data_IF_865547025543
#
_entry.id   IF_865547025543
#
_cell.length_a   1.000
_cell.length_b   1.000
_cell.length_c   1.000
_cell.angle_alpha   90.00
_cell.angle_beta   90.00
_cell.angle_gamma   90.00
#
_symmetry.space_group_name_H-M   'P 1'
#
loop_
_entity.id
_entity.type
_entity.pdbx_description
1 polymer ?
#
# COMPACT_ATOMS: atom_id res chain seq x y z
N UNK A 1 2.37 -2.42 23.47
CA UNK A 1 2.91 -3.46 23.08
C UNK A 1 3.64 -3.21 22.15
N UNK A 2 5.05 -3.57 22.34
CA UNK A 2 6.12 -3.16 21.21
C UNK A 2 6.67 -4.21 20.60
N UNK A 3 5.66 -4.62 19.56
CA UNK A 3 6.14 -5.87 18.80
C UNK A 3 7.32 -5.87 18.02
N UNK A 4 8.29 -6.46 18.37
CA UNK A 4 9.51 -6.08 17.85
C UNK A 4 9.95 -6.76 16.36
N UNK A 5 9.93 -5.08 15.30
CA UNK A 5 10.27 -5.72 14.15
C UNK A 5 11.26 -6.43 14.26
N UNK A 6 11.32 -8.06 13.65
CA UNK A 6 12.35 -8.71 13.74
C UNK A 6 12.55 -8.30 11.85
N UNK A 7 14.43 -8.06 11.56
CA UNK A 7 14.77 -7.87 10.06
C UNK A 7 15.08 -9.09 9.88
N UNK A 8 14.95 -9.88 8.53
CA UNK A 8 15.24 -10.94 7.95
C UNK A 8 15.67 -10.70 6.42
N UNK A 9 16.74 -11.24 6.21
CA UNK A 9 17.46 -11.55 4.98
C UNK A 9 16.49 -12.42 3.80
N UNK A 10 16.10 -11.99 2.80
CA UNK A 10 15.62 -12.28 1.83
C UNK A 10 16.23 -11.79 0.46
N UNK A 11 15.34 -12.26 -0.76
CA UNK A 11 15.27 -12.53 -1.91
C UNK A 11 14.06 -11.61 -2.65
N UNK A 12 14.65 -10.65 -3.05
CA UNK A 12 13.18 -10.23 -4.20
C UNK A 12 12.98 -11.07 -5.43
N UNK A 13 11.91 -11.74 -5.37
CA UNK A 13 11.35 -12.86 -6.17
C UNK A 13 10.59 -11.50 -7.36
N UNK A 14 9.72 -11.05 -7.19
CA UNK A 14 8.45 -10.23 -7.81
C UNK A 14 8.59 -8.74 -7.64
N UNK A 15 8.19 -8.06 -8.83
CA UNK A 15 7.90 -6.53 -8.29
C UNK A 15 6.37 -6.52 -9.11
N UNK A 16 5.69 -5.58 -8.08
CA UNK A 16 4.26 -5.65 -8.80
C UNK A 16 3.60 -4.10 -8.59
N UNK A 17 4.05 -3.66 -9.44
CA UNK A 17 3.52 -2.13 -9.62
C UNK A 17 1.48 -1.64 -8.99
N UNK A 18 1.75 -1.31 -7.53
CA UNK A 18 0.23 -0.90 -7.38
C UNK A 18 -0.28 0.58 -7.58
N UNK A 19 -1.40 0.39 -7.73
CA UNK A 19 -2.35 1.61 -7.67
C UNK A 19 -2.91 1.60 -7.06
N UNK A 20 -2.91 2.76 -6.32
CA UNK A 20 -3.61 2.92 -4.46
C UNK A 20 -4.18 4.10 -4.68
N UNK A 21 -5.28 4.61 -4.36
CA UNK A 21 -5.94 5.71 -4.25
C UNK A 21 -6.26 6.37 -2.69
N UNK A 22 -6.27 7.42 -2.43
CA UNK A 22 -6.44 8.53 -1.42
C UNK A 22 -7.79 8.86 -1.30
N UNK A 23 -8.82 8.94 -0.67
CA UNK A 23 -9.41 8.91 0.03
C UNK A 23 -10.49 9.74 1.05
N UNK A 24 -10.88 10.68 0.99
CA UNK A 24 -11.67 11.21 2.17
C UNK A 24 -12.68 11.17 2.17
N UNK A 25 -13.35 10.34 3.24
CA UNK A 25 -14.79 9.86 3.84
C UNK A 25 -15.17 11.20 4.38
N UNK A 26 -16.87 10.99 4.60
CA UNK A 26 -17.63 11.72 5.01
C UNK A 26 -17.41 12.14 6.57
N UNK A 27 -16.82 10.95 7.32
CA UNK A 27 -16.80 10.92 8.66
C UNK A 27 -15.27 11.45 8.98
N UNK A 28 -14.91 12.04 7.90
CA UNK A 28 -13.64 13.00 8.14
C UNK A 28 -12.61 11.87 8.05
N UNK A 29 -12.70 10.50 7.98
CA UNK A 29 -11.24 9.95 8.26
C UNK A 29 -10.93 10.06 6.56
N UNK A 30 -9.06 9.42 6.70
CA UNK A 30 -8.51 9.32 5.25
C UNK A 30 -8.27 8.21 5.12
N UNK A 31 -8.56 7.56 3.88
CA UNK A 31 -7.98 6.35 3.43
C UNK A 31 -6.75 6.44 2.31
N UNK A 32 -5.35 5.88 2.09
CA UNK A 32 -3.99 5.87 1.41
C UNK A 32 -4.39 5.09 0.59
N UNK A 33 -4.85 3.82 0.98
CA UNK A 33 -4.55 2.43 0.49
C UNK A 33 -5.95 1.88 -0.33
N UNK A 34 -6.60 2.66 -0.97
CA UNK A 34 -8.20 2.03 -1.38
C UNK A 34 -7.43 1.80 -3.22
N UNK A 35 -8.11 0.62 -3.00
CA UNK A 35 -7.64 -0.09 -4.44
C UNK A 35 -9.20 0.73 -5.66
N UNK A 36 -8.92 0.46 -6.95
CA UNK A 36 -9.56 1.15 -7.67
C UNK A 36 -10.95 0.21 -7.86
N UNK A 37 -10.42 -1.38 -7.75
CA UNK A 37 -11.71 -2.22 -7.62
C UNK A 37 -12.84 -2.02 -6.63
N UNK A 38 -12.42 -1.20 -5.68
CA UNK A 38 -12.90 -1.04 -4.44
C UNK A 38 -14.13 0.01 -4.49
N UNK A 39 -13.79 1.15 -5.21
CA UNK A 39 -15.30 2.14 -5.90
C UNK A 39 -15.93 1.83 -6.59
N UNK A 40 -16.71 1.47 -6.05
CA UNK A 40 -18.33 1.11 -6.65
C UNK A 40 -19.26 2.23 -7.71
N UNK A 41 -18.96 3.05 -7.13
CA UNK A 41 -19.60 4.47 -8.23
C UNK A 41 -18.77 5.59 -8.10
N UNK A 42 -18.61 6.06 -8.82
CA UNK A 42 -18.19 7.66 -8.64
C UNK A 42 -18.79 9.10 -9.71
N UNK A 43 -18.69 10.27 -9.35
CA UNK A 43 -19.53 11.24 -9.90
C UNK A 43 -18.68 12.07 -10.84
N UNK A 44 -18.11 11.15 -11.48
CA UNK A 44 -16.83 12.39 -12.49
C UNK A 44 -17.39 12.80 -13.44
N UNK A 45 -17.23 13.30 -14.02
CA UNK A 45 -17.77 14.56 -15.20
C UNK A 45 -17.12 13.40 -16.88
N UNK A 46 -15.94 13.14 -16.73
CA UNK A 46 -14.98 12.16 -17.38
C UNK A 46 -14.94 11.15 -17.10
N UNK A 47 -15.96 10.36 -17.19
CA UNK A 47 -15.60 8.52 -16.70
C UNK A 47 -14.58 7.57 -17.48
N UNK A 48 -14.12 7.72 -18.71
CA UNK A 48 -12.47 7.60 -19.53
C UNK A 48 -11.99 7.42 -18.34
N UNK A 49 -11.52 6.09 -18.28
CA UNK A 49 -10.24 6.19 -17.09
C UNK A 49 -10.36 6.26 -15.75
N UNK A 50 -12.24 5.99 -15.11
CA UNK A 50 -12.40 5.60 -13.99
C UNK A 50 -12.18 4.02 -13.34
N UNK A 51 -11.73 2.82 -14.73
CA UNK A 51 -11.89 1.81 -14.44
C UNK A 51 -10.49 1.20 -14.07
N UNK A 52 -9.12 2.44 -14.25
CA UNK A 52 -8.56 2.39 -13.80
C UNK A 52 -8.10 3.05 -12.66
N UNK A 53 -9.02 3.48 -11.85
CA UNK A 53 -8.76 4.40 -10.89
C UNK A 53 -8.68 5.53 -10.87
N UNK A 54 -8.57 6.32 -12.35
CA UNK A 54 -8.19 7.91 -13.10
C UNK A 54 -9.65 8.84 -12.69
N UNK A 55 -9.84 8.66 -11.67
CA UNK A 55 -10.96 9.36 -11.47
C UNK A 55 -10.54 11.26 -11.48
N UNK A 56 -11.35 11.85 -11.23
CA UNK A 56 -11.19 13.51 -11.33
C UNK A 56 -11.46 13.72 -9.60
N UNK A 57 -10.34 14.20 -9.03
CA UNK A 57 -9.87 15.05 -7.72
C UNK A 57 -11.62 15.67 -7.42
N UNK A 58 -11.93 15.54 -5.97
CA UNK A 58 -13.31 16.38 -5.70
C UNK A 58 -14.50 15.62 -6.27
N UNK A 59 -14.24 14.21 -7.34
CA UNK A 59 -15.09 13.73 -7.36
C UNK A 59 -16.00 12.64 -6.21
N UNK A 60 -17.21 12.88 -5.94
CA UNK A 60 -18.18 12.19 -4.83
C UNK A 60 -17.74 10.37 -5.45
N UNK A 61 -17.35 9.09 -4.83
CA UNK A 61 -17.03 7.99 -4.90
C UNK A 61 -18.04 7.19 -3.82
N UNK A 62 -18.31 6.24 -3.99
CA UNK A 62 -18.50 5.23 -2.91
C UNK A 62 -17.65 4.06 -2.89
N UNK A 63 -17.08 3.39 -2.14
CA UNK A 63 -16.13 2.78 -1.55
C UNK A 63 -16.97 1.69 -1.24
N UNK A 64 -16.33 0.41 -1.14
CA UNK A 64 -16.81 -0.71 -0.48
C UNK A 64 -15.90 -1.50 0.32
N UNK A 65 -15.75 -1.10 1.39
CA UNK A 65 -15.12 -1.23 2.47
C UNK A 65 -14.94 -2.47 2.92
N UNK A 66 -13.55 -3.47 3.18
CA UNK A 66 -13.60 -4.23 4.25
C UNK A 66 -14.43 -5.15 5.16
N UNK A 67 -15.26 -4.46 6.48
CA UNK A 67 -16.42 -5.00 6.22
C UNK A 67 -17.50 -5.42 5.60
N UNK A 68 -18.07 -5.25 4.09
CA UNK A 68 -18.84 -5.13 3.51
C UNK A 68 -19.17 -3.88 2.97
N UNK A 69 -19.46 -2.86 3.83
CA UNK A 69 -20.13 -2.06 4.48
C UNK A 69 -19.92 -0.92 2.58
N UNK A 70 -20.96 -0.11 2.62
CA UNK A 70 -20.08 1.08 1.10
C UNK A 70 -20.38 2.48 2.08
N UNK A 71 -19.27 3.14 2.05
CA UNK A 71 -19.22 4.54 2.54
C UNK A 71 -18.77 5.49 1.44
N UNK A 72 -19.63 6.62 1.77
CA UNK A 72 -19.43 8.15 0.36
C UNK A 72 -18.04 8.51 1.09
N UNK A 73 -17.08 9.12 0.09
CA UNK A 73 -16.25 9.98 0.65
C UNK A 73 -15.66 10.69 -0.79
N UNK A 74 -14.77 11.09 -1.03
CA UNK A 74 -14.40 12.27 -2.18
C UNK A 74 -12.90 11.90 -2.52
N UNK A 75 -13.02 11.13 -3.77
CA UNK A 75 -11.27 10.98 -4.05
C UNK A 75 -10.99 12.14 -4.54
N UNK A 76 -9.60 11.85 -3.88
CA UNK A 76 -8.51 12.69 -3.46
C UNK A 76 -7.00 12.68 -4.93
N UNK A 77 -6.74 11.64 -5.23
CA UNK A 77 -5.42 11.63 -5.87
C UNK A 77 -5.17 9.87 -6.07
N UNK A 78 -4.57 9.61 -7.21
CA UNK A 78 -3.90 8.18 -7.06
C UNK A 78 -2.42 8.65 -7.26
N UNK A 79 -1.97 6.96 -6.15
CA UNK A 79 -0.52 6.96 -6.38
C UNK A 79 -0.24 5.79 -6.74
N UNK A 80 0.45 5.08 -7.46
CA UNK A 80 1.43 4.72 -7.70
C UNK A 80 2.71 3.84 -7.10
N UNK A 81 2.73 2.41 -6.95
CA UNK A 81 3.94 2.12 -6.15
C UNK A 81 4.35 0.88 -6.28
N UNK A 82 5.73 0.50 -6.11
CA UNK A 82 5.87 -0.61 -6.27
C UNK A 82 5.86 -1.83 -4.71
N UNK A 83 5.21 -3.14 -5.04
CA UNK A 83 5.38 -3.64 -3.73
C UNK A 83 6.20 -5.03 -4.32
N UNK A 84 6.71 -5.11 -3.75
CA UNK A 84 7.73 -6.19 -3.52
C UNK A 84 8.06 -7.40 -3.05
N UNK A 85 7.64 -8.20 -3.63
CA UNK A 85 7.34 -10.13 -2.98
C UNK A 85 8.89 -10.49 -2.61
N UNK A 86 9.10 -10.92 -1.27
CA UNK A 86 10.55 -11.42 -0.93
C UNK A 86 10.63 -12.58 -0.38
N UNK A 87 10.96 -13.45 -1.37
CA UNK A 87 11.36 -14.80 -0.62
C UNK A 87 12.54 -15.37 0.97
N UNK A 88 11.94 -15.56 1.82
CA UNK A 88 13.27 -15.77 2.67
C UNK A 88 13.67 -17.26 2.56
N UNK A 89 15.16 -17.39 3.34
CA UNK A 89 15.26 -18.98 3.32
C UNK A 89 14.86 -19.70 3.69
N UNK A 90 13.81 -19.85 4.45
CA UNK A 90 12.98 -20.96 5.18
C UNK A 90 11.83 -21.33 4.11
N UNK A 91 11.94 -20.56 2.94
CA UNK A 91 10.79 -21.00 1.39
C UNK A 91 9.54 -19.55 1.71
N UNK A 92 9.18 -19.15 2.91
CA UNK A 92 8.38 -18.44 3.15
C UNK A 92 8.32 -17.10 2.13
N UNK A 93 7.27 -16.32 2.14
CA UNK A 93 7.37 -15.06 1.07
C UNK A 93 6.60 -14.03 2.22
N UNK A 94 7.14 -12.67 1.97
CA UNK A 94 6.37 -11.30 2.59
C UNK A 94 5.99 -10.27 0.76
N UNK A 95 5.22 -9.94 1.29
CA UNK A 95 5.05 -8.69 0.18
C UNK A 95 5.32 -7.05 1.09
N UNK A 96 5.88 -6.50 0.51
CA UNK A 96 6.51 -5.23 1.20
C UNK A 96 6.51 -3.91 0.42
N UNK A 97 6.30 -2.92 0.90
CA UNK A 97 6.50 -1.69 0.07
C UNK A 97 7.89 -1.02 0.19
N UNK A 98 8.78 -0.63 -0.60
CA UNK A 98 9.60 0.15 -0.38
C UNK A 98 10.44 0.41 0.47
N UNK A 99 9.34 1.43 1.31
CA UNK A 99 10.03 1.83 2.92
C UNK A 99 10.21 0.52 3.86
N UNK A 100 10.23 -0.70 4.09
CA UNK A 100 10.15 -1.59 4.47
C UNK A 100 11.50 -2.48 3.75
N UNK A 101 12.44 -1.91 3.00
CA UNK A 101 13.13 -2.87 2.23
C UNK A 101 14.57 -2.08 2.40
N UNK A 102 15.72 -2.67 3.04
CA UNK A 102 17.46 -2.08 2.75
C UNK A 102 17.85 -2.81 1.69
N UNK A 103 18.41 -2.50 1.02
CA UNK A 103 19.68 -2.90 0.11
C UNK A 103 21.01 -3.04 1.13
N UNK A 104 21.95 -3.87 0.06
CA UNK A 104 23.08 -4.17 1.07
C UNK A 104 23.99 -2.89 0.86
N UNK A 105 23.90 -1.98 0.18
CA UNK A 105 24.50 -1.07 0.39
C UNK A 105 23.64 0.70 0.97
N UNK A 106 22.54 0.19 0.72
CA UNK A 106 21.87 0.94 1.79
C UNK A 106 22.04 1.33 3.15
N UNK A 107 22.07 2.95 3.97
CA UNK A 107 22.30 2.73 5.31
C UNK A 107 21.43 2.29 6.04
N UNK A 108 21.57 1.24 6.25
CA UNK A 108 20.36 0.77 7.53
C UNK A 108 20.68 1.57 8.48
N UNK A 109 19.61 2.27 9.47
CA UNK A 109 19.50 3.05 10.28
C UNK A 109 20.40 1.95 11.57
N UNK A 110 21.03 2.64 12.19
CA UNK A 110 21.80 1.83 13.31
C UNK A 110 20.59 0.68 14.59
N UNK A 111 20.12 1.41 14.72
CA UNK A 111 18.84 0.64 15.45
C UNK A 111 18.40 -0.89 14.34
N UNK A 112 18.74 -1.00 13.01
CA UNK A 112 17.99 -2.01 12.82
C UNK A 112 19.78 -3.24 12.55
N UNK A 113 20.78 -1.99 12.29
CA UNK A 113 22.00 -3.10 11.76
C UNK A 113 22.33 -4.19 13.41
N UNK A 114 22.24 -3.44 14.55
CA UNK A 114 22.06 -4.03 15.77
C UNK A 114 21.14 -4.94 15.94
N UNK A 115 20.53 -5.33 15.33
CA UNK A 115 19.34 -6.39 15.27
C UNK A 115 19.86 -7.42 14.12
N UNK A 116 20.71 -7.06 13.18
CA UNK A 116 21.15 -7.59 12.60
C UNK A 116 22.24 -8.89 12.61
N UNK A 117 22.98 -8.25 14.09
CA UNK A 117 24.10 -9.34 14.11
C UNK A 117 23.86 -10.47 15.45
N UNK A 118 22.76 -10.93 15.54
CA UNK A 118 22.02 -11.50 16.89
C UNK A 118 21.32 -12.80 16.14
N UNK A 119 21.53 -13.26 15.21
CA UNK A 119 21.63 -14.77 14.69
C UNK A 119 22.92 -15.28 14.82
N UNK A 120 23.18 -15.87 16.07
CA UNK A 120 24.01 -17.14 16.18
C UNK A 120 23.42 -18.41 16.18
#
# INVERSE_FOLDING_TARGET
MDGGSRVRQGRVERLVLRTLLTIDFEDGSVSENTLPSDIVRCCCIRQQGCRDGQHQPGSRVKVQWSDGEIYDGYYRCISKTIEYTVVFPNGTSARLPRADLYGADDLVPPEVRRRLRKSH
#
